data_IF_177877587767
#
_entry.id   IF_177877587767
#
_cell.length_a   1.000
_cell.length_b   1.000
_cell.length_c   1.000
_cell.angle_alpha   90.00
_cell.angle_beta   90.00
_cell.angle_gamma   90.00
#
_symmetry.space_group_name_H-M   'P 1'
#
loop_
_entity.id
_entity.type
_entity.pdbx_description
1 polymer ?
#
# COMPACT_ATOMS: atom_id res chain seq x y z
N UNK A 1 0.95 -22.78 7.94
CA UNK A 1 -0.24 -22.42 8.53
C UNK A 1 0.15 -20.90 8.33
N UNK A 2 -0.82 -19.96 7.65
CA UNK A 2 -0.97 -18.47 7.73
C UNK A 2 -2.59 -18.06 7.84
N UNK A 3 -1.93 -17.06 9.08
CA UNK A 3 -3.41 -16.61 9.51
C UNK A 3 -3.06 -14.81 9.80
N UNK A 4 -4.10 -14.38 8.81
CA UNK A 4 -3.91 -12.58 9.14
C UNK A 4 -4.16 -12.25 10.35
N UNK A 5 -3.25 -11.43 10.96
CA UNK A 5 -2.99 -10.97 12.73
C UNK A 5 -2.92 -9.55 12.60
N UNK A 6 -2.56 -8.51 11.27
CA UNK A 6 -2.95 -7.00 11.48
C UNK A 6 -3.00 -6.79 10.13
N UNK A 7 -3.89 -5.53 10.15
CA UNK A 7 -4.26 -4.73 8.83
C UNK A 7 -3.87 -3.10 9.17
N UNK A 8 -3.21 -2.66 8.25
CA UNK A 8 -3.07 -1.15 9.02
C UNK A 8 -3.98 -0.50 7.45
N UNK A 9 -3.87 1.20 8.50
CA UNK A 9 -4.90 2.32 7.30
C UNK A 9 -3.90 2.26 5.93
N UNK A 10 -4.83 2.58 5.24
CA UNK A 10 -4.60 2.82 3.69
C UNK A 10 -3.13 3.97 3.78
N UNK A 11 -1.82 3.37 2.43
CA UNK A 11 -0.77 4.06 2.96
C UNK A 11 -1.27 5.17 1.58
N UNK A 12 -0.09 6.19 1.74
CA UNK A 12 0.07 7.45 0.60
C UNK A 12 0.93 6.68 -0.63
N UNK A 13 0.27 7.64 -1.66
CA UNK A 13 0.80 7.22 -3.06
C UNK A 13 2.55 7.20 -3.22
N UNK A 14 2.82 8.16 -2.37
CA UNK A 14 4.41 8.67 -2.39
C UNK A 14 4.78 9.86 -2.27
N UNK A 15 5.78 10.07 -1.99
CA UNK A 15 6.22 11.46 -1.73
C UNK A 15 7.44 11.88 -2.49
N UNK A 16 7.17 12.96 -2.88
CA UNK A 16 8.20 13.82 -3.86
C UNK A 16 8.53 15.30 -3.64
N UNK A 17 9.82 15.40 -4.29
CA UNK A 17 10.92 16.35 -4.05
C UNK A 17 9.70 17.83 -4.53
N UNK A 18 9.23 17.27 -5.91
CA UNK A 18 8.90 18.48 -6.70
C UNK A 18 7.13 18.06 -6.84
N UNK A 19 6.15 18.52 -7.17
CA UNK A 19 5.01 18.92 -7.35
C UNK A 19 4.59 17.87 -9.24
N UNK A 20 3.90 16.83 -9.23
CA UNK A 20 3.61 16.18 -10.70
C UNK A 20 2.31 16.04 -10.37
N UNK A 21 2.12 16.54 -11.59
CA UNK A 21 0.68 17.33 -11.99
C UNK A 21 -0.25 15.58 -12.94
N UNK A 22 0.30 15.28 -13.27
CA UNK A 22 -0.04 13.95 -14.37
C UNK A 22 0.52 12.81 -14.31
N UNK A 23 0.53 11.86 -14.65
CA UNK A 23 1.00 10.30 -14.37
C UNK A 23 2.00 10.57 -15.27
N UNK A 24 2.32 10.98 -16.38
CA UNK A 24 3.05 10.98 -17.46
C UNK A 24 4.26 11.88 -17.19
N UNK A 25 4.41 12.44 -15.88
CA UNK A 25 5.97 12.88 -15.10
C UNK A 25 6.51 12.03 -14.48
N UNK A 26 5.67 10.97 -14.41
CA UNK A 26 6.31 9.64 -13.47
C UNK A 26 7.41 9.53 -14.16
N UNK A 27 7.64 9.08 -15.42
CA UNK A 27 8.26 8.65 -17.13
C UNK A 27 9.49 8.68 -16.51
N UNK A 28 10.33 8.11 -16.20
CA UNK A 28 12.14 8.00 -15.75
C UNK A 28 12.57 8.59 -14.25
N UNK A 29 11.19 9.12 -13.50
CA UNK A 29 11.16 8.35 -12.18
C UNK A 29 12.18 7.63 -11.35
N UNK A 30 13.22 7.62 -10.68
CA UNK A 30 13.62 6.69 -10.00
C UNK A 30 13.17 7.40 -8.41
N UNK A 31 12.61 5.34 -8.40
CA UNK A 31 11.21 5.94 -6.93
C UNK A 31 11.50 4.33 -5.90
N UNK A 32 11.57 4.35 -4.93
CA UNK A 32 11.54 2.93 -4.62
C UNK A 32 9.75 2.88 -4.15
N UNK A 33 9.23 1.74 -4.74
CA UNK A 33 7.92 1.30 -4.91
C UNK A 33 8.11 -0.41 -4.44
N UNK A 34 6.85 -0.80 -3.76
CA UNK A 34 6.84 -2.21 -3.38
C UNK A 34 5.48 -2.84 -4.08
N UNK A 35 5.99 -4.21 -4.45
CA UNK A 35 5.07 -4.98 -4.76
C UNK A 35 4.17 -4.78 -6.10
N UNK A 36 3.01 -5.12 -6.16
CA UNK A 36 2.43 -5.51 -7.43
C UNK A 36 1.95 -3.36 -7.83
N UNK A 37 2.14 -2.55 -7.00
CA UNK A 37 2.14 -0.95 -7.58
C UNK A 37 3.67 -0.85 -8.38
N UNK A 38 4.56 -1.31 -7.60
CA UNK A 38 5.85 -1.27 -8.57
C UNK A 38 5.73 -2.07 -10.23
N UNK A 39 4.97 -2.79 -10.41
CA UNK A 39 4.99 -3.17 -11.47
C UNK A 39 4.03 -2.17 -12.56
N UNK A 40 3.09 -1.87 -11.98
CA UNK A 40 2.10 -1.29 -12.44
C UNK A 40 3.13 0.27 -13.01
N UNK A 41 3.69 0.71 -11.99
CA UNK A 41 4.86 1.95 -12.02
C UNK A 41 5.65 1.98 -13.20
N UNK A 42 6.34 0.90 -13.17
CA UNK A 42 7.19 0.59 -13.99
C UNK A 42 6.65 0.24 -15.73
N UNK A 43 5.33 -0.07 -15.86
CA UNK A 43 4.54 -0.05 -16.93
C UNK A 43 4.64 1.85 -17.22
N UNK A 44 4.18 2.53 -16.30
CA UNK A 44 3.97 4.03 -16.77
C UNK A 44 5.28 4.61 -17.04
N UNK A 45 6.36 3.90 -16.67
CA UNK A 45 7.78 4.07 -16.58
C UNK A 45 8.77 4.63 -16.11
N UNK A 46 8.00 4.53 -14.75
CA UNK A 46 8.85 4.71 -13.62
C UNK A 46 10.35 3.47 -13.49
N UNK A 47 11.25 4.31 -13.04
CA UNK A 47 12.12 3.30 -12.68
C UNK A 47 11.98 2.57 -10.87
N UNK A 48 11.31 1.95 -10.92
CA UNK A 48 10.97 1.17 -9.47
C UNK A 48 12.25 0.46 -8.84
N UNK A 49 12.49 0.79 -7.79
CA UNK A 49 13.42 -0.57 -6.99
C UNK A 49 13.06 -0.42 -5.67
N UNK A 50 13.30 -1.68 -5.01
CA UNK A 50 12.81 -1.92 -3.84
C UNK A 50 14.14 -1.61 -2.88
N UNK A 51 14.11 -1.22 -1.65
CA UNK A 51 14.85 -0.99 -0.87
C UNK A 51 14.03 -1.38 0.39
N UNK A 52 14.66 -1.27 1.66
CA UNK A 52 14.55 -1.66 2.80
C UNK A 52 14.09 -0.33 3.33
N UNK A 53 13.10 -0.56 4.67
CA UNK A 53 12.83 0.65 4.92
C UNK A 53 13.90 1.68 6.04
N UNK A 54 14.76 1.01 6.68
CA UNK A 54 16.19 2.12 6.62
C UNK A 54 16.92 2.28 6.13
N UNK A 55 16.93 2.52 4.62
CA UNK A 55 17.79 2.71 3.51
C UNK A 55 16.70 3.70 2.96
N UNK A 56 15.88 3.78 2.80
CA UNK A 56 15.14 4.73 1.86
C UNK A 56 15.10 6.11 2.16
N UNK A 57 15.24 6.59 3.85
CA UNK A 57 15.63 8.22 3.93
C UNK A 57 16.93 8.28 3.41
N UNK A 58 18.41 7.72 3.76
CA UNK A 58 19.57 7.98 3.25
C UNK A 58 19.49 7.67 1.43
N UNK A 59 18.61 7.09 0.90
CA UNK A 59 18.55 7.06 -0.70
C UNK A 59 18.38 8.33 -1.10
N UNK A 60 16.90 8.72 -0.70
CA UNK A 60 16.30 9.68 -0.79
C UNK A 60 16.81 11.04 -0.89
N UNK A 61 17.79 11.16 0.54
CA UNK A 61 18.26 12.38 0.77
C UNK A 61 19.71 12.64 -0.02
N UNK A 62 20.48 11.16 -0.47
CA UNK A 62 21.48 11.31 -1.46
C UNK A 62 20.95 11.38 -3.37
N UNK A 63 19.49 11.38 -2.94
CA UNK A 63 19.11 11.41 -4.58
C UNK A 63 19.66 9.88 -5.45
N UNK A 64 19.71 9.38 -4.99
CA UNK A 64 19.67 7.54 -5.35
C UNK A 64 17.64 7.17 -6.29
N UNK A 65 17.76 7.67 -5.28
CA UNK A 65 15.95 7.76 -5.35
C UNK A 65 15.36 9.34 -5.74
N UNK A 66 14.25 9.61 -6.36
CA UNK A 66 13.91 10.80 -6.85
C UNK A 66 12.48 11.17 -5.95
N UNK A 67 12.13 9.65 -5.77
CA UNK A 67 10.72 9.64 -4.92
C UNK A 67 10.90 8.19 -3.87
N UNK A 68 9.57 8.40 -3.73
CA UNK A 68 9.43 6.81 -2.38
C UNK A 68 8.20 6.89 -2.41
N UNK A 69 7.81 5.62 -2.00
CA UNK A 69 6.20 5.12 -1.81
C UNK A 69 7.00 4.50 -0.33
N UNK A 70 6.53 4.42 1.08
CA UNK A 70 6.56 3.75 2.20
C UNK A 70 5.40 2.80 2.55
N UNK A 71 4.57 3.93 3.05
CA UNK A 71 3.59 3.30 4.33
C UNK A 71 2.42 4.75 4.57
N UNK A 72 1.77 4.39 5.90
CA UNK A 72 0.93 5.44 6.14
C UNK A 72 1.44 6.44 6.91
N UNK A 73 0.45 7.93 6.85
CA UNK A 73 1.50 9.09 7.38
C UNK A 73 2.00 8.97 9.22
N UNK A 74 1.73 7.92 9.69
CA UNK A 74 2.55 8.49 11.33
C UNK A 74 3.77 7.11 10.63
N UNK A 75 3.80 6.33 9.98
CA UNK A 75 5.38 5.95 9.42
C UNK A 75 5.79 6.87 9.01
N UNK A 76 5.54 7.22 7.88
CA UNK A 76 6.29 8.23 6.95
C UNK A 76 6.80 9.51 7.63
N UNK A 77 6.15 9.88 8.23
CA UNK A 77 6.65 10.71 9.72
C UNK A 77 8.22 10.58 10.13
N UNK A 78 7.78 9.31 10.65
CA UNK A 78 8.90 8.75 11.64
C UNK A 78 9.81 8.70 10.93
N UNK A 79 9.60 8.08 9.86
CA UNK A 79 10.93 7.96 8.46
C UNK A 79 11.59 9.52 7.86
N UNK A 80 10.98 10.68 8.45
CA UNK A 80 11.35 11.50 7.93
C UNK A 80 11.11 11.90 6.71
N UNK A 81 10.92 11.43 5.69
CA UNK A 81 10.87 12.12 4.70
C UNK A 81 10.35 13.43 4.00
N UNK A 82 9.66 14.12 4.66
CA UNK A 82 9.12 15.77 4.84
C UNK A 82 10.65 16.40 4.78
N UNK A 83 11.48 15.77 5.10
CA UNK A 83 12.79 16.78 5.02
C UNK A 83 13.30 16.62 3.66
N UNK A 84 13.31 15.89 3.11
CA UNK A 84 13.87 15.92 1.95
C UNK A 84 12.31 16.19 0.43
N UNK A 85 10.94 15.48 0.95
CA UNK A 85 9.65 15.29 0.08
C UNK A 85 8.79 16.46 0.35
N UNK A 86 8.53 17.28 -0.13
CA UNK A 86 7.52 18.36 0.05
C UNK A 86 6.19 17.95 -0.39
N UNK A 87 6.24 16.97 -1.28
CA UNK A 87 4.47 16.70 -1.93
C UNK A 87 4.24 15.52 -1.40
N UNK A 88 3.27 14.85 -0.85
CA UNK A 88 2.43 13.33 -0.33
C UNK A 88 1.13 13.38 -1.33
N UNK A 89 1.17 12.19 -2.17
CA UNK A 89 0.51 12.00 -2.86
C UNK A 89 -0.85 10.69 -1.91
N UNK A 90 -2.30 11.34 -2.93
CA UNK A 90 -3.44 10.45 -1.97
C UNK A 90 -4.48 10.42 -3.20
N UNK A 91 -5.01 9.33 -3.01
CA UNK A 91 -5.26 7.91 -2.15
C UNK A 91 -3.73 6.97 -2.79
N UNK A 92 -3.56 6.84 -1.38
CA UNK A 92 -2.69 5.55 -1.92
C UNK A 92 -2.91 4.13 -2.72
N UNK A 93 -3.55 4.18 -3.71
CA UNK A 93 -3.74 3.59 -4.60
C UNK A 93 -3.51 1.89 -4.66
N UNK A 94 -2.45 1.86 -4.28
CA UNK A 94 -1.75 0.66 -4.78
C UNK A 94 -1.83 -0.49 -3.26
N UNK A 95 -2.16 0.43 -2.19
CA UNK A 95 -2.41 0.05 -0.75
C UNK A 95 -3.75 0.41 -0.26
N UNK A 96 -4.45 0.16 -0.53
CA UNK A 96 -5.91 0.59 0.19
C UNK A 96 -6.12 -0.01 1.61
N UNK A 97 -5.44 -1.42 1.75
CA UNK A 97 -5.45 -2.23 3.23
C UNK A 97 -4.29 -2.97 2.71
N UNK A 98 -2.85 -2.41 3.50
CA UNK A 98 -2.18 -3.53 3.83
C UNK A 98 -2.13 -4.98 4.91
N UNK A 99 -2.53 -6.08 4.56
CA UNK A 99 -2.42 -7.17 5.73
C UNK A 99 -1.50 -7.88 6.05
N UNK A 100 -0.64 -7.88 7.51
CA UNK A 100 0.41 -9.08 7.51
C UNK A 100 -0.52 -10.20 8.12
N UNK A 101 0.41 -11.00 8.08
CA UNK A 101 0.11 -12.61 8.13
C UNK A 101 0.98 -13.55 9.34
N UNK A 102 0.35 -13.97 10.25
CA UNK A 102 1.42 -14.53 11.15
C UNK A 102 2.07 -16.33 9.97
N UNK A 103 3.24 -16.06 9.76
CA UNK A 103 3.02 -17.67 9.14
C UNK A 103 3.93 -18.70 10.47
N UNK A 104 2.97 -19.73 10.37
CA UNK A 104 3.78 -20.74 11.16
C UNK A 104 4.02 -22.18 10.65
N UNK A 105 5.30 -23.01 10.57
CA UNK A 105 5.18 -24.48 9.94
C UNK A 105 4.14 -24.84 10.24
N UNK A 106 3.73 -25.43 9.20
CA UNK A 106 1.92 -26.44 9.22
C UNK A 106 2.62 -27.20 10.72
N UNK A 107 3.49 -28.64 10.44
CA UNK A 107 3.85 -29.62 11.53
C UNK A 107 3.75 -29.15 12.62
N UNK A 108 4.50 -28.19 13.32
CA UNK A 108 4.33 -27.26 14.74
C UNK A 108 2.84 -26.63 14.74
N UNK A 109 2.29 -26.06 13.99
CA UNK A 109 0.64 -25.62 13.69
C UNK A 109 0.06 -26.63 14.76
N UNK A 110 -0.02 -28.32 13.69
CA UNK A 110 -0.71 -29.49 13.69
C UNK A 110 -0.43 -29.88 14.86
N UNK A 111 1.13 -29.78 15.63
CA UNK A 111 1.76 -30.30 16.89
C UNK A 111 0.69 -29.96 18.07
N UNK A 112 0.35 -28.61 17.52
CA UNK A 112 0.08 -27.75 18.75
C UNK A 112 -1.10 -28.55 19.43
N UNK A 113 -2.03 -28.30 20.43
CA UNK A 113 -3.29 -28.55 20.95
C UNK A 113 -4.42 -27.67 20.42
N UNK A 114 -5.63 -28.42 20.15
CA UNK A 114 -6.86 -27.00 19.65
C UNK A 114 -7.37 -26.15 20.40
N UNK A 115 -6.77 -26.22 22.01
CA UNK A 115 -6.68 -25.20 23.42
C UNK A 115 -5.87 -23.77 22.19
N UNK A 116 -4.55 -24.29 21.74
CA UNK A 116 -3.03 -23.72 21.81
C UNK A 116 -3.52 -22.93 20.50
N UNK A 117 -3.92 -24.06 19.20
CA UNK A 117 -4.59 -22.93 18.06
C UNK A 117 -5.80 -22.12 17.95
N UNK A 118 -6.76 -22.53 18.61
CA UNK A 118 -7.96 -21.52 19.36
C UNK A 118 -7.60 -20.32 19.62
N UNK A 119 -6.27 -20.45 20.85
CA UNK A 119 -5.93 -18.79 21.02
C UNK A 119 -5.44 -18.42 20.39
N UNK A 120 -4.35 -18.94 19.74
CA UNK A 120 -3.44 -18.15 18.27
C UNK A 120 -4.37 -17.49 17.33
N UNK A 121 -5.37 -18.60 17.15
CA UNK A 121 -6.36 -17.90 16.35
C UNK A 121 -7.04 -16.09 16.59
N UNK A 122 -7.52 -16.63 17.94
CA UNK A 122 -8.24 -15.73 18.64
C UNK A 122 -7.70 -14.09 18.55
N UNK A 123 -6.33 -14.30 19.59
CA UNK A 123 -5.30 -13.05 19.55
C UNK A 123 -5.16 -12.64 18.09
N UNK A 124 -4.57 -13.39 16.99
CA UNK A 124 -4.39 -13.08 15.60
C UNK A 124 -6.07 -12.20 15.10
N UNK A 125 -6.79 -12.98 15.10
CA UNK A 125 -8.50 -11.98 14.81
C UNK A 125 -8.52 -10.50 15.68
N UNK A 126 -8.23 -10.56 17.46
CA UNK A 126 -8.26 -9.58 17.71
C UNK A 126 -6.86 -8.74 17.13
N UNK A 127 -5.68 -9.02 17.03
CA UNK A 127 -5.19 -7.93 16.59
C UNK A 127 -4.89 -7.08 15.53
N UNK A 128 -5.89 -8.30 14.40
CA UNK A 128 -6.38 -7.65 13.11
C UNK A 128 -6.97 -6.80 13.49
N UNK A 129 -8.66 -7.03 14.42
CA UNK A 129 -9.16 -5.87 14.28
C UNK A 129 -8.97 -4.21 15.33
N UNK A 130 -7.96 -4.45 16.00
CA UNK A 130 -7.22 -3.69 17.39
C UNK A 130 -6.37 -2.78 15.57
N UNK A 131 -5.58 -3.45 15.31
CA UNK A 131 -4.33 -2.21 13.99
C UNK A 131 -5.50 -1.69 13.17
N UNK A 132 -6.62 -2.63 12.94
CA UNK A 132 -7.42 -1.85 12.00
C UNK A 132 -7.83 -0.20 12.56
N UNK A 133 -8.41 -0.48 13.46
CA UNK A 133 -9.14 1.11 15.06
C UNK A 133 -7.79 1.87 14.61
N UNK A 134 -6.94 1.08 15.48
CA UNK A 134 -5.77 1.99 15.82
C UNK A 134 -4.74 2.61 14.59
N UNK A 135 -4.46 1.79 13.95
CA UNK A 135 -3.67 2.70 12.33
C UNK A 135 -4.74 3.75 11.92
N UNK A 136 -6.24 3.49 11.50
CA UNK A 136 -6.20 4.62 11.30
C UNK A 136 -6.73 6.03 12.25
N UNK A 137 -7.13 5.30 13.13
CA UNK A 137 -7.52 6.75 14.59
C UNK A 137 -5.99 7.59 15.07
N UNK A 138 -4.40 7.17 14.14
CA UNK A 138 -3.26 7.99 14.48
C UNK A 138 -2.96 8.61 13.37
N UNK A 139 -3.52 8.66 12.00
CA UNK A 139 -3.17 9.48 11.12
C UNK A 139 -3.16 10.62 11.00
N UNK A 140 -4.17 10.98 11.74
CA UNK A 140 -4.63 12.60 11.78
C UNK A 140 -3.71 13.26 12.39
N UNK A 141 -2.98 13.22 13.35
CA UNK A 141 -1.82 13.37 14.27
C UNK A 141 -0.64 13.69 13.60
N UNK A 142 -0.52 12.47 13.11
CA UNK A 142 0.50 12.52 11.72
C UNK A 142 0.66 13.71 10.98
N UNK A 143 -0.27 13.67 9.88
CA UNK A 143 -0.84 14.46 8.95
C UNK A 143 -0.49 15.99 9.61
N UNK A 144 -1.58 15.89 10.86
CA UNK A 144 -1.18 17.80 11.17
C UNK A 144 0.02 18.01 11.26
N UNK A 145 0.68 16.79 12.14
CA UNK A 145 2.77 17.23 12.02
C UNK A 145 3.30 17.30 10.97
N UNK A 146 2.58 16.73 10.00
CA UNK A 146 3.27 16.99 8.49
C UNK A 146 3.43 18.52 7.92
N UNK A 147 1.93 18.61 8.49
CA UNK A 147 1.62 20.48 7.74
C UNK A 147 2.21 21.47 8.53
N UNK A 148 2.66 21.42 9.60
CA UNK A 148 3.41 22.45 10.25
C UNK A 148 5.03 22.39 10.12
N UNK A 149 5.57 20.25 9.21
CA UNK A 149 6.61 20.83 8.80
C UNK A 149 6.86 20.95 7.14
N UNK A 150 5.75 21.63 6.58
CA UNK A 150 5.75 21.67 5.24
C UNK A 150 5.20 21.37 4.27
N UNK A 151 4.59 19.99 4.69
CA UNK A 151 4.54 19.11 3.44
C UNK A 151 2.83 19.73 3.23
N UNK A 152 2.83 19.41 1.67
CA UNK A 152 1.79 19.87 0.94
C UNK A 152 1.27 18.14 0.43
N UNK A 153 -0.28 18.22 0.79
CA UNK A 153 -1.15 17.06 0.92
C UNK A 153 -1.81 16.73 -0.69
N UNK A 154 -0.97 16.42 -1.65
CA UNK A 154 -1.77 16.32 -2.73
C UNK A 154 -3.02 14.84 -3.22
N UNK A 155 -4.19 15.24 -3.75
CA UNK A 155 -4.73 14.33 -4.12
C UNK A 155 -4.95 14.04 -5.45
N UNK A 156 -4.64 12.79 -6.14
CA UNK A 156 -4.42 12.51 -7.71
C UNK A 156 -5.54 12.88 -7.99
N UNK A 157 -6.22 13.60 -9.29
CA UNK A 157 -7.71 13.47 -10.11
C UNK A 157 -7.84 12.39 -10.25
N UNK A 158 -9.33 12.40 -10.45
CA UNK A 158 -10.11 10.93 -10.88
C UNK A 158 -9.64 10.51 -12.48
N UNK A 159 -8.91 11.14 -13.07
CA UNK A 159 -8.76 11.07 -14.61
C UNK A 159 -6.40 10.63 -14.13
N UNK A 160 -6.25 10.80 -13.36
CA UNK A 160 -4.95 10.47 -13.22
C UNK A 160 -5.27 8.58 -12.30
N UNK A 161 -5.96 8.98 -11.50
CA UNK A 161 -6.18 7.61 -10.64
C UNK A 161 -7.15 6.35 -11.98
N UNK A 162 -8.18 6.66 -12.67
CA UNK A 162 -8.11 5.47 -13.88
C UNK A 162 -6.73 5.97 -14.69
N UNK A 163 -5.90 6.00 -15.39
CA UNK A 163 -4.28 5.72 -16.12
C UNK A 163 -3.91 4.51 -15.17
N UNK A 164 -3.70 5.05 -13.84
CA UNK A 164 -3.04 3.73 -12.33
C UNK A 164 -4.11 2.71 -12.36
N UNK A 165 -5.44 2.55 -12.72
CA UNK A 165 -5.91 1.56 -12.81
C UNK A 165 -5.95 0.90 -14.19
N UNK A 166 -5.86 1.35 -15.19
CA UNK A 166 -5.44 0.83 -16.63
C UNK A 166 -4.41 0.00 -16.44
N UNK A 167 -3.13 0.98 -16.42
CA UNK A 167 -1.90 0.29 -15.98
C UNK A 167 -2.27 -1.28 -15.14
N UNK A 168 -2.56 -1.35 -13.85
CA UNK A 168 -3.14 -2.27 -13.58
C UNK A 168 -4.12 -3.64 -13.86
N UNK A 169 -4.96 -3.01 -14.78
CA UNK A 169 -5.30 -4.20 -15.21
C UNK A 169 -4.95 -4.77 -16.22
N UNK A 170 -4.08 -4.11 -17.02
CA UNK A 170 -3.40 -4.76 -17.98
C UNK A 170 -1.82 -5.74 -17.66
N UNK A 171 -1.27 -5.31 -16.30
CA UNK A 171 -0.47 -6.14 -15.65
C UNK A 171 -1.32 -7.50 -14.68
N UNK A 172 -2.33 -7.35 -14.57
CA UNK A 172 -3.36 -8.27 -13.76
C UNK A 172 -3.63 -9.70 -15.21
N UNK A 173 -4.07 -8.84 -16.03
CA UNK A 173 -4.17 -9.65 -17.52
C UNK A 173 -3.05 -10.88 -17.77
N UNK A 174 -1.80 -9.83 -17.97
CA UNK A 174 -0.22 -10.49 -18.43
C UNK A 174 0.11 -11.38 -17.13
N UNK A 175 0.10 -11.10 -15.94
CA UNK A 175 0.00 -12.11 -15.34
C UNK A 175 -0.52 -13.61 -14.70
N UNK A 176 -1.91 -13.02 -14.90
CA UNK A 176 -3.00 -14.48 -15.26
C UNK A 176 -2.74 -15.56 -16.35
N UNK A 177 -2.37 -14.57 -17.43
CA UNK A 177 -1.73 -15.08 -18.51
C UNK A 177 -0.56 -16.20 -18.27
N UNK A 178 0.48 -15.95 -17.27
CA UNK A 178 1.49 -16.37 -17.02
C UNK A 178 1.17 -17.50 -16.19
N UNK A 179 0.56 -16.98 -15.03
CA UNK A 179 0.30 -18.05 -13.86
C UNK A 179 -1.47 -18.83 -13.57
N UNK A 180 -1.67 -19.72 -13.64
CA UNK A 180 -3.06 -20.14 -13.72
C UNK A 180 -3.32 -20.29 -11.81
N UNK A 181 -2.47 -20.12 -10.73
CA UNK A 181 -2.85 -19.80 -9.38
C UNK A 181 -2.97 -18.81 -9.49
N UNK A 182 -2.79 -17.50 -10.29
CA UNK A 182 -3.20 -15.86 -10.76
C UNK A 182 -4.06 -15.37 -11.02
N UNK A 183 -4.15 -16.29 -12.38
CA UNK A 183 -5.83 -16.23 -12.91
C UNK A 183 -7.38 -16.30 -11.45
N UNK A 184 -7.29 -17.60 -11.07
CA UNK A 184 -7.78 -18.30 -9.95
C UNK A 184 -8.21 -17.15 -8.92
N UNK A 185 -7.22 -15.94 -8.57
CA UNK A 185 -7.15 -15.60 -7.31
C UNK A 185 -7.49 -14.16 -8.35
N UNK A 186 -7.19 -13.50 -9.03
CA UNK A 186 -7.83 -12.74 -9.66
C UNK A 186 -9.32 -12.79 -10.29
N UNK A 187 -9.96 -14.18 -10.35
CA UNK A 187 -11.44 -14.33 -10.67
C UNK A 187 -12.11 -14.03 -9.67
N UNK A 188 -11.59 -14.51 -8.47
CA UNK A 188 -11.85 -14.53 -6.76
C UNK A 188 -12.36 -12.99 -6.65
N UNK A 189 -11.35 -12.35 -6.55
CA UNK A 189 -11.04 -10.96 -6.43
C UNK A 189 -12.23 -10.07 -7.22
N UNK A 190 -12.04 -10.33 -8.16
CA UNK A 190 -13.31 -9.26 -9.12
C UNK A 190 -14.31 -10.00 -9.06
N UNK A 191 -14.84 -11.19 -9.16
CA UNK A 191 -16.30 -11.68 -8.57
C UNK A 191 -16.56 -11.19 -7.53
N UNK A 192 -16.15 -10.85 -6.35
CA UNK A 192 -16.21 -10.25 -5.20
C UNK A 192 -16.55 -8.87 -5.55
N UNK A 193 -15.96 -8.09 -6.12
CA UNK A 193 -15.37 -6.54 -6.33
C UNK A 193 -16.89 -6.01 -7.42
N UNK A 194 -17.41 -7.00 -8.19
CA UNK A 194 -18.83 -7.12 -8.85
C UNK A 194 -19.90 -6.74 -8.00
N UNK A 195 -19.67 -7.83 -7.01
CA UNK A 195 -20.97 -7.89 -6.18
C UNK A 195 -20.74 -6.82 -5.11
N UNK A 196 -19.62 -6.57 -4.64
CA UNK A 196 -19.53 -5.55 -3.61
C UNK A 196 -19.67 -4.34 -3.71
N UNK A 197 -19.30 -3.61 -5.61
CA UNK A 197 -19.66 -1.90 -6.22
C UNK A 197 -21.29 -1.83 -6.12
N UNK A 198 -21.88 -3.15 -5.75
CA UNK A 198 -23.42 -2.35 -5.30
C UNK A 198 -23.68 -2.17 -3.91
N UNK A 199 -22.97 -2.33 -3.00
CA UNK A 199 -23.23 -1.84 -1.41
C UNK A 199 -21.83 -0.40 -1.53
N UNK A 200 -20.53 -0.93 -2.24
CA UNK A 200 -19.79 0.24 -2.28
C UNK A 200 -20.07 1.36 -2.67
N UNK A 201 -20.73 1.59 -4.00
CA UNK A 201 -21.15 2.63 -4.53
C UNK A 201 -22.61 3.73 -3.71
N UNK A 202 -23.09 2.92 -2.62
CA UNK A 202 -23.97 3.83 -1.81
C UNK A 202 -23.96 3.76 -0.41
N UNK A 203 -22.83 2.85 0.03
CA UNK A 203 -22.75 2.99 1.50
C UNK A 203 -22.02 3.87 2.57
N UNK A 204 -20.82 4.47 1.37
CA UNK A 204 -20.04 5.44 1.49
C UNK A 204 -19.99 7.03 0.91
N UNK A 205 -19.77 7.84 1.55
CA UNK A 205 -19.13 9.25 0.73
C UNK A 205 -18.55 9.08 -0.35
N UNK A 206 -18.54 9.57 -1.15
CA UNK A 206 -17.49 9.96 -2.20
C UNK A 206 -16.67 11.09 -2.04
#
# INVERSE_FOLDING_TARGET
MSLKCLIIAPETSGWFRTKINRVEELKGIKMRFFGLGALVMNKLGVSTQLLPGGDIFPALEKGVIDATEFSMPTMDLSYGFYQVAKFNYFPGWHQQSTMSELLMNKAKWEGLSSTAQAIIRTTCNDAYLWSAVRSDAMQFAAMAELQTKGVTFVTWPDSEIAKFRKAWVEVNAEKSAEDPLWAEIEESYQSYRDKYAVWGSRAYLK
#
